data_IF_675556174531
#
_entry.id   IF_675556174531
#
_cell.length_a   1.000
_cell.length_b   1.000
_cell.length_c   1.000
_cell.angle_alpha   90.00
_cell.angle_beta   90.00
_cell.angle_gamma   90.00
#
_symmetry.space_group_name_H-M   'P 1'
#
loop_
_entity.id
_entity.type
_entity.pdbx_description
1 polymer ?
#
# COMPACT_ATOMS: atom_id res chain seq x y z
N UNK A 1 -6.18 3.92 5.14
CA UNK A 1 -5.41 4.39 6.14
C UNK A 1 -3.84 3.37 5.68
N UNK A 2 -3.03 4.39 5.62
CA UNK A 2 -1.92 3.65 5.93
C UNK A 2 -1.09 3.60 7.04
N UNK A 3 -0.65 3.29 8.06
CA UNK A 3 0.28 2.83 9.15
C UNK A 3 1.73 3.35 9.14
N UNK A 4 2.46 4.02 9.18
CA UNK A 4 3.75 4.66 9.04
C UNK A 4 4.72 3.98 10.27
N UNK A 5 5.77 3.16 10.26
CA UNK A 5 6.47 2.80 11.15
C UNK A 5 6.51 3.58 12.52
N UNK A 6 6.82 4.85 12.58
CA UNK A 6 6.95 6.26 13.84
C UNK A 6 5.63 6.06 14.49
N UNK A 7 4.49 5.67 13.92
CA UNK A 7 3.00 5.69 14.38
C UNK A 7 2.15 6.94 13.64
N UNK A 8 2.77 7.52 12.60
CA UNK A 8 1.62 8.46 12.13
C UNK A 8 0.99 7.35 10.81
N UNK A 9 -0.18 7.49 10.81
CA UNK A 9 -1.35 7.73 9.70
C UNK A 9 -1.11 8.50 8.87
N UNK A 10 -1.40 8.13 7.88
CA UNK A 10 -1.69 8.74 6.63
C UNK A 10 -3.19 8.08 5.79
N UNK A 11 -3.85 8.89 5.74
CA UNK A 11 -5.32 8.69 5.24
C UNK A 11 -5.45 9.13 3.88
N UNK A 12 -5.63 8.96 2.58
CA UNK A 12 -5.46 9.22 1.51
C UNK A 12 -7.22 9.09 0.71
N UNK A 13 -7.53 9.72 -0.14
CA UNK A 13 -8.88 8.61 -0.67
C UNK A 13 -8.62 8.49 -2.18
N UNK A 14 -8.56 7.27 -2.70
CA UNK A 14 -8.33 7.11 -3.94
C UNK A 14 -9.27 6.71 -4.53
N UNK A 15 -9.69 7.44 -6.32
CA UNK A 15 -11.06 6.81 -7.19
C UNK A 15 -10.74 6.36 -7.94
N UNK A 16 -10.67 5.03 -8.45
CA UNK A 16 -10.13 4.41 -9.34
C UNK A 16 -9.60 3.03 -9.06
N UNK A 17 -9.48 1.74 -10.24
CA UNK A 17 -9.12 0.94 -10.12
C UNK A 17 -7.55 0.33 -10.28
N UNK A 18 -7.01 1.37 -10.86
CA UNK A 18 -5.49 0.95 -11.39
C UNK A 18 -4.90 0.89 -10.30
N UNK A 19 -4.24 -0.61 -9.74
CA UNK A 19 -3.52 -0.48 -9.02
C UNK A 19 -1.78 0.24 -8.87
N UNK A 20 -1.46 0.03 -10.09
CA UNK A 20 -0.61 1.28 -10.87
C UNK A 20 -0.51 2.33 -10.52
N UNK A 21 -1.76 3.50 -10.86
CA UNK A 21 -2.08 4.83 -10.55
C UNK A 21 -1.70 4.46 -9.17
N UNK A 22 -2.73 4.11 -7.80
CA UNK A 22 -2.85 3.66 -6.72
C UNK A 22 -0.97 4.29 -6.08
N UNK A 23 -0.12 3.20 -6.24
CA UNK A 23 1.12 3.00 -6.38
C UNK A 23 1.69 4.63 -6.67
N UNK A 24 1.61 4.80 -7.99
CA UNK A 24 2.19 6.51 -8.30
C UNK A 24 1.81 7.52 -7.16
N UNK A 25 0.05 7.15 -7.14
CA UNK A 25 -0.15 8.26 -6.18
C UNK A 25 0.41 8.25 -4.37
N UNK A 26 0.72 6.88 -4.29
CA UNK A 26 1.34 6.70 -2.65
C UNK A 26 2.69 6.86 -2.98
N UNK A 27 3.48 6.61 -3.63
CA UNK A 27 5.21 7.25 -4.31
C UNK A 27 5.03 8.37 -3.79
N UNK A 28 4.26 9.32 -4.40
CA UNK A 28 4.17 11.09 -3.88
C UNK A 28 4.49 11.06 -2.45
N UNK A 29 3.67 10.17 -1.78
CA UNK A 29 3.23 10.83 -0.50
C UNK A 29 4.29 9.73 0.94
N UNK A 30 4.93 8.72 0.35
CA UNK A 30 5.75 7.99 0.84
C UNK A 30 7.07 8.33 -0.26
N UNK A 31 7.95 9.19 0.35
CA UNK A 31 9.84 9.21 0.05
C UNK A 31 10.71 7.81 0.05
N UNK A 32 9.91 6.22 -0.10
CA UNK A 32 10.71 5.40 0.17
C UNK A 32 9.98 4.40 -1.26
N UNK A 33 10.97 3.54 -1.25
CA UNK A 33 9.90 2.19 -2.26
C UNK A 33 9.35 0.97 -1.55
N UNK A 34 8.28 0.73 -1.86
CA UNK A 34 7.25 -0.27 -1.13
C UNK A 34 6.56 -1.25 -2.21
N UNK A 35 6.34 -2.50 -1.40
CA UNK A 35 5.12 -3.10 -2.04
C UNK A 35 3.75 -3.07 -1.31
N UNK A 36 2.67 -2.74 -2.15
CA UNK A 36 1.34 -2.79 -2.14
C UNK A 36 0.49 -3.96 -1.68
N UNK A 37 0.18 -4.01 -0.25
CA UNK A 37 -0.44 -5.34 0.22
C UNK A 37 -1.42 -4.80 0.66
N UNK A 38 -2.75 -5.79 0.28
CA UNK A 38 -4.01 -5.70 1.24
C UNK A 38 -3.97 -7.10 2.41
N UNK A 39 -4.78 -6.60 3.03
CA UNK A 39 -5.28 -7.46 4.41
C UNK A 39 -6.77 -7.67 4.21
N UNK A 40 -7.22 -8.63 4.08
CA UNK A 40 -8.70 -9.12 4.38
C UNK A 40 -9.27 -9.05 5.93
N UNK A 41 -9.72 -7.88 6.47
CA UNK A 41 -9.95 -7.72 7.64
C UNK A 41 -9.19 -7.39 8.79
N UNK A 42 -9.09 -7.50 10.07
CA UNK A 42 -8.55 -7.49 11.17
C UNK A 42 -7.03 -8.17 11.19
N UNK A 43 -7.59 -9.63 11.18
CA UNK A 43 -6.63 -11.00 11.06
C UNK A 43 -6.44 -11.50 9.82
N UNK A 44 -7.00 -10.68 8.89
CA UNK A 44 -6.43 -11.33 7.59
C UNK A 44 -4.95 -11.56 7.01
N UNK A 45 -4.55 -12.56 6.42
CA UNK A 45 -3.04 -12.42 5.54
C UNK A 45 -2.80 -11.39 5.11
N UNK A 46 -1.69 -11.05 5.18
CA UNK A 46 -1.30 -9.95 4.03
C UNK A 46 -0.53 -10.73 2.76
N UNK A 47 -1.41 -9.92 2.00
CA UNK A 47 -1.01 -10.76 0.54
C UNK A 47 -1.13 -9.21 -0.35
N UNK A 48 0.30 -9.78 -1.45
CA UNK A 48 0.50 -8.27 -2.42
C UNK A 48 -0.49 -7.79 -2.94
N UNK A 49 -1.13 -7.15 -3.62
CA UNK A 49 -2.00 -6.80 -4.29
C UNK A 49 -0.88 -6.04 -5.68
N UNK A 50 -1.46 -7.69 -6.66
CA UNK A 50 -1.07 -7.27 -8.04
C UNK A 50 -2.39 -7.24 -9.29
N UNK A 51 -3.42 -7.13 -8.79
CA UNK A 51 -4.35 -6.75 -10.08
C UNK A 51 -4.93 -5.64 -9.62
N UNK A 52 -5.93 -5.03 -10.18
CA UNK A 52 -6.20 -3.74 -10.53
C UNK A 52 -7.66 -4.10 -9.25
N UNK A 53 -8.08 -2.96 -8.54
CA UNK A 53 -8.87 -3.04 -7.23
C UNK A 53 -10.05 -3.34 -7.73
N UNK A 54 -11.01 -4.69 -6.92
CA UNK A 54 -12.38 -4.97 -7.04
C UNK A 54 -13.08 -4.29 -7.47
N UNK A 55 -14.30 -4.08 -7.94
CA UNK A 55 -15.71 -3.47 -8.46
C UNK A 55 -16.18 -3.63 -6.49
N UNK A 56 -15.86 -3.20 -5.70
CA UNK A 56 -16.48 -2.88 -4.34
C UNK A 56 -16.50 -1.56 -3.67
N UNK A 57 -17.16 -1.37 -3.45
CA UNK A 57 -17.31 0.12 -2.28
C UNK A 57 -17.34 0.06 -1.36
N UNK A 58 -16.52 -1.59 -0.58
CA UNK A 58 -16.37 -1.76 0.67
C UNK A 58 -14.71 -1.32 0.86
N UNK A 59 -14.26 -0.86 2.35
CA UNK A 59 -13.24 0.16 2.51
C UNK A 59 -11.99 -1.10 2.44
N UNK A 60 -11.22 -1.01 1.54
CA UNK A 60 -9.72 -1.86 1.23
C UNK A 60 -8.67 -1.13 2.63
N UNK A 61 -8.27 -2.50 3.21
CA UNK A 61 -7.26 -1.98 4.28
C UNK A 61 -5.63 -2.37 3.40
N UNK A 62 -5.06 -0.96 2.76
CA UNK A 62 -3.88 -1.20 2.06
C UNK A 62 -3.10 -1.28 2.50
N UNK A 63 -2.16 -1.95 2.84
CA UNK A 63 -0.41 -2.02 4.29
C UNK A 63 0.50 -1.68 3.18
N UNK A 64 1.56 -0.76 3.55
CA UNK A 64 2.65 -0.58 2.24
C UNK A 64 3.59 -1.23 3.36
N UNK A 65 4.09 -2.26 2.56
CA UNK A 65 5.86 -3.10 3.01
C UNK A 65 6.90 -2.31 2.59
N UNK A 66 7.69 -2.01 3.41
CA UNK A 66 8.66 -0.90 2.89
C UNK A 66 9.62 -2.25 2.25
N UNK A 67 9.97 -1.60 0.76
CA UNK A 67 11.32 -2.85 0.38
C UNK A 67 12.73 -1.96 0.54
N UNK A 68 13.47 -3.26 1.68
CA UNK A 68 14.91 -3.17 2.11
C UNK A 68 14.98 -2.93 0.85
N UNK A 69 15.47 -2.01 0.25
CA UNK A 69 16.89 -1.88 -0.97
C UNK A 69 18.12 -1.63 -0.25
N UNK A 70 18.04 -1.66 0.96
CA UNK A 70 20.06 -1.88 1.62
C UNK A 70 20.31 -3.30 1.31
N UNK A 71 20.48 -3.75 -0.26
CA UNK A 71 21.61 -4.78 -0.39
C UNK A 71 23.24 -3.77 -0.93
N UNK A 72 24.65 -4.10 -0.36
CA UNK A 72 25.42 -3.32 0.02
C UNK A 72 25.55 -3.20 -1.52
N UNK A 73 26.04 -1.84 -1.82
CA UNK A 73 26.74 -1.08 -2.85
C UNK A 73 27.61 -1.99 -3.02
N UNK A 74 28.23 -3.11 -3.43
CA UNK A 74 29.63 -3.50 -4.09
C UNK A 74 30.57 -2.29 -4.01
#
# INVERSE_FOLDING_TARGET
MVEKADGSKISFQYSGRSVQLLREELACHVNYDFTLCVRAGRHGRVTPLLIDLPRSRETLHVVLVRSNNEGPYF
#
